data_IF_457458499023
#
_entry.id   IF_457458499023
#
_cell.length_a   1.000
_cell.length_b   1.000
_cell.length_c   1.000
_cell.angle_alpha   90.00
_cell.angle_beta   90.00
_cell.angle_gamma   90.00
#
_symmetry.space_group_name_H-M   'P 1'
#
loop_
_entity.id
_entity.type
_entity.pdbx_description
1 polymer ?
#
# COMPACT_ATOMS: atom_id res chain seq x y z
N UNK A 1 29.66 -6.98 5.49
CA UNK A 1 29.53 -6.26 4.24
C UNK A 1 28.00 -5.91 3.71
N UNK A 2 26.98 -6.28 3.89
CA UNK A 2 25.38 -6.04 3.64
C UNK A 2 25.42 -5.06 4.89
N UNK A 3 25.32 -4.97 5.57
CA UNK A 3 24.98 -4.19 6.60
C UNK A 3 25.89 -2.40 6.54
N UNK A 4 27.21 -2.54 5.67
CA UNK A 4 28.21 -1.53 5.13
C UNK A 4 27.55 -0.83 4.42
N UNK A 5 26.79 -1.41 3.09
CA UNK A 5 26.50 -1.27 1.90
C UNK A 5 25.16 -0.98 1.93
N UNK A 6 23.89 -1.05 3.21
CA UNK A 6 23.11 -0.60 3.83
C UNK A 6 22.93 0.57 3.79
N UNK A 7 23.74 0.82 4.80
CA UNK A 7 24.24 2.51 5.33
C UNK A 7 24.31 3.34 4.76
N UNK A 8 25.63 3.15 3.69
CA UNK A 8 25.81 3.50 2.25
C UNK A 8 24.54 3.97 1.45
N UNK A 9 23.46 2.95 0.93
CA UNK A 9 22.46 3.27 0.15
C UNK A 9 21.87 4.11 1.10
N UNK A 10 21.35 4.02 2.21
CA UNK A 10 20.77 4.77 2.81
C UNK A 10 20.97 6.57 3.24
N UNK A 11 22.10 6.81 3.25
CA UNK A 11 23.01 8.16 3.43
C UNK A 11 22.87 8.36 2.11
N UNK A 12 22.99 8.17 0.78
CA UNK A 12 23.06 8.30 -0.43
C UNK A 12 21.44 9.05 -0.59
N UNK A 13 20.40 7.77 -0.09
CA UNK A 13 18.82 7.95 -1.08
C UNK A 13 18.55 9.48 -0.01
N UNK A 14 18.99 9.64 1.61
CA UNK A 14 18.42 10.47 2.16
C UNK A 14 18.86 11.64 1.61
N UNK A 15 20.14 12.07 1.57
CA UNK A 15 20.61 13.03 0.58
C UNK A 15 20.16 13.56 -0.40
N UNK A 16 19.89 12.40 -1.72
CA UNK A 16 19.35 12.85 -2.51
C UNK A 16 17.71 13.22 -2.05
N UNK A 17 16.66 12.43 -1.11
CA UNK A 17 15.14 12.82 -1.21
C UNK A 17 15.35 14.02 -0.33
N UNK A 18 16.20 14.45 0.72
CA UNK A 18 16.52 15.58 0.92
C UNK A 18 16.66 17.03 0.18
N UNK A 19 17.35 17.03 -0.86
CA UNK A 19 17.85 17.73 -1.69
C UNK A 19 15.68 18.03 -2.73
N UNK A 20 15.63 16.77 -2.91
CA UNK A 20 14.56 16.94 -3.98
C UNK A 20 13.27 17.51 -2.84
N UNK A 21 13.20 17.67 -1.64
CA UNK A 21 12.41 18.04 -0.55
C UNK A 21 12.56 19.68 -0.54
N UNK A 22 13.45 19.61 -0.84
CA UNK A 22 13.99 21.11 -0.64
C UNK A 22 13.52 22.04 -1.83
N UNK A 23 13.95 21.66 -2.80
CA UNK A 23 12.91 22.25 -4.40
C UNK A 23 12.77 20.74 -4.98
N UNK A 24 11.64 20.82 -5.36
CA UNK A 24 10.97 19.59 -6.56
C UNK A 24 10.76 20.20 -7.71
N UNK A 25 11.79 21.27 -7.97
CA UNK A 25 11.12 22.31 -9.04
C UNK A 25 12.37 22.19 -10.09
N UNK A 26 13.48 21.50 -9.30
CA UNK A 26 14.99 20.83 -9.71
C UNK A 26 14.95 19.86 -10.64
N UNK A 27 15.35 20.38 -12.03
CA UNK A 27 15.21 18.56 -12.60
C UNK A 27 17.02 17.88 -11.96
N UNK A 28 17.65 18.96 -11.87
CA UNK A 28 18.89 18.09 -11.29
C UNK A 28 18.78 16.65 -10.28
N UNK A 29 17.66 17.82 -9.32
CA UNK A 29 17.17 17.24 -7.81
C UNK A 29 16.53 15.53 -8.67
N UNK A 30 15.81 16.00 -9.48
CA UNK A 30 15.07 14.91 -9.76
C UNK A 30 15.72 13.70 -10.62
N UNK A 31 16.48 14.26 -11.31
CA UNK A 31 17.73 13.77 -11.68
C UNK A 31 18.50 12.22 -10.77
N UNK A 32 18.87 13.25 -9.77
CA UNK A 32 19.69 12.42 -8.90
C UNK A 32 19.21 11.29 -8.71
N UNK A 33 17.98 11.56 -8.32
CA UNK A 33 16.87 10.42 -7.46
C UNK A 33 16.36 9.63 -7.93
N UNK A 34 16.34 9.98 -9.93
CA UNK A 34 16.05 8.92 -10.68
C UNK A 34 17.16 7.85 -10.85
N UNK A 35 18.76 8.50 -10.61
CA UNK A 35 19.98 7.62 -10.90
C UNK A 35 19.77 7.04 -9.63
N UNK A 36 19.20 7.33 -7.93
CA UNK A 36 19.77 6.29 -6.86
C UNK A 36 18.43 5.22 -7.12
N UNK A 37 17.32 5.67 -7.56
CA UNK A 37 16.82 4.47 -7.74
C UNK A 37 16.97 3.49 -8.88
N UNK A 38 17.63 3.66 -9.82
CA UNK A 38 17.75 2.61 -10.67
C UNK A 38 19.46 1.66 -10.22
N UNK A 39 20.09 2.64 -9.37
CA UNK A 39 21.19 1.70 -8.58
C UNK A 39 20.45 1.03 -7.93
N UNK A 40 19.71 1.27 -6.47
CA UNK A 40 18.66 0.31 -6.03
C UNK A 40 18.08 -0.68 -6.35
N UNK A 41 17.50 -0.71 -7.58
CA UNK A 41 17.15 -1.80 -8.54
C UNK A 41 18.05 -2.53 -8.96
N UNK A 42 19.08 -2.16 -9.44
CA UNK A 42 20.67 -3.05 -10.04
C UNK A 42 21.11 -3.81 -8.52
N UNK A 43 20.96 -3.31 -7.08
CA UNK A 43 21.61 -3.56 -6.40
C UNK A 43 20.55 -4.75 -5.62
N UNK A 44 18.86 -4.28 -5.58
CA UNK A 44 17.67 -5.46 -5.64
C UNK A 44 18.10 -6.53 -6.49
N UNK A 45 18.59 -6.61 -7.55
CA UNK A 45 18.80 -7.68 -8.65
C UNK A 45 20.18 -8.73 -8.13
N UNK A 46 21.22 -7.96 -8.04
CA UNK A 46 22.02 -8.69 -7.86
C UNK A 46 21.99 -9.53 -6.54
N UNK A 47 21.39 -8.66 -5.72
CA UNK A 47 21.02 -9.73 -4.11
C UNK A 47 19.83 -10.61 -4.09
N UNK A 48 18.99 -10.38 -5.10
CA UNK A 48 17.93 -11.22 -4.84
C UNK A 48 18.06 -12.90 -4.65
N UNK A 49 19.13 -13.35 -5.33
CA UNK A 49 19.26 -14.43 -5.27
C UNK A 49 19.51 -15.30 -3.38
N UNK A 50 19.56 -14.15 -2.85
CA UNK A 50 20.44 -14.51 -1.65
C UNK A 50 18.73 -15.02 -0.43
N UNK A 51 18.25 -14.19 -1.05
CA UNK A 51 16.70 -14.85 0.08
C UNK A 51 16.20 -16.16 -0.23
N UNK A 52 16.33 -16.78 -1.41
CA UNK A 52 16.03 -17.89 -1.96
C UNK A 52 17.13 -19.14 -1.63
N UNK A 53 17.84 -18.68 -1.59
CA UNK A 53 19.06 -19.90 -1.33
C UNK A 53 18.47 -20.19 0.37
N UNK A 54 18.74 -18.82 1.17
CA UNK A 54 18.30 -19.23 2.65
C UNK A 54 16.79 -19.90 3.25
N UNK A 55 15.91 -19.49 2.19
CA UNK A 55 14.63 -20.18 2.59
C UNK A 55 15.00 -21.90 1.69
N UNK A 56 15.84 -22.23 0.68
CA UNK A 56 16.07 -23.62 0.26
C UNK A 56 17.33 -24.40 1.56
N UNK A 57 18.04 -23.63 2.24
CA UNK A 57 18.74 -24.49 3.47
C UNK A 57 17.98 -25.77 4.25
N UNK A 58 18.09 -26.52 4.55
CA UNK A 58 17.81 -27.86 5.69
C UNK A 58 17.53 -27.17 6.62
N UNK A 59 16.13 -27.74 7.77
CA UNK A 59 16.27 -27.19 8.70
C UNK A 59 17.52 -27.40 9.75
N UNK A 60 17.82 -28.69 9.75
CA UNK A 60 19.56 -29.45 10.36
C UNK A 60 20.24 -28.21 10.20
N UNK A 61 21.05 -28.22 9.10
CA UNK A 61 21.91 -27.45 8.36
C UNK A 61 21.53 -25.67 9.03
N UNK A 62 20.51 -25.38 8.95
CA UNK A 62 20.13 -23.57 9.34
C UNK A 62 20.34 -23.81 11.23
N UNK A 63 19.81 -24.46 11.66
CA UNK A 63 20.22 -25.16 13.51
C UNK A 63 21.47 -24.86 13.40
N UNK A 64 22.07 -25.41 12.72
CA UNK A 64 23.48 -25.42 13.11
C UNK A 64 24.18 -24.15 13.11
N UNK A 65 24.21 -23.70 11.71
CA UNK A 65 24.65 -22.28 11.29
C UNK A 65 24.13 -21.05 12.49
N UNK A 66 22.42 -21.32 12.71
CA UNK A 66 22.54 -20.05 13.82
C UNK A 66 22.50 -20.40 15.62
N UNK A 67 23.04 -21.16 15.81
CA UNK A 67 23.94 -21.87 17.04
C UNK A 67 25.30 -20.81 16.93
N UNK A 68 25.82 -20.84 15.72
CA UNK A 68 27.58 -20.05 15.57
C UNK A 68 27.62 -19.02 16.54
N UNK A 69 28.45 -18.24 17.27
CA UNK A 69 28.39 -17.07 17.79
C UNK A 69 29.15 -16.15 16.39
N UNK A 70 29.32 -16.23 15.72
CA UNK A 70 29.76 -15.81 14.63
C UNK A 70 28.64 -14.97 13.94
N UNK A 71 27.51 -15.95 13.70
CA UNK A 71 26.01 -15.65 13.08
C UNK A 71 25.33 -14.51 14.09
N UNK A 72 25.93 -14.53 15.50
CA UNK A 72 24.86 -13.77 16.58
C UNK A 72 23.82 -12.52 16.18
N UNK A 73 24.88 -11.75 15.13
CA UNK A 73 24.51 -10.18 15.42
C UNK A 73 23.20 -10.33 14.48
N UNK A 74 23.13 -11.60 13.41
CA UNK A 74 22.31 -11.95 12.06
C UNK A 74 21.18 -12.72 12.60
N UNK A 75 21.68 -13.57 13.85
CA UNK A 75 20.63 -14.47 13.90
C UNK A 75 19.13 -13.48 13.89
N UNK A 76 18.14 -12.21 14.45
CA UNK A 76 16.95 -12.16 14.12
C UNK A 76 16.79 -11.97 13.04
N UNK A 77 17.74 -11.04 11.66
CA UNK A 77 17.48 -11.12 10.35
C UNK A 77 16.93 -12.74 9.74
N UNK A 78 18.30 -13.46 9.94
CA UNK A 78 17.80 -15.10 9.57
C UNK A 78 16.14 -15.41 9.78
N UNK A 79 16.51 -15.28 11.22
CA UNK A 79 15.38 -16.29 11.82
C UNK A 79 13.66 -15.42 11.07
N UNK A 80 13.92 -14.04 10.96
CA UNK A 80 12.89 -13.34 10.19
C UNK A 80 12.78 -13.88 8.54
N UNK A 81 13.52 -14.36 7.47
CA UNK A 81 14.13 -14.58 6.52
C UNK A 81 13.26 -16.15 6.44
N UNK A 82 13.72 -16.96 7.61
CA UNK A 82 13.06 -18.10 8.05
C UNK A 82 11.26 -18.41 8.24
N UNK A 83 11.06 -17.38 9.15
CA UNK A 83 9.71 -17.43 9.32
C UNK A 83 8.84 -17.18 8.48
N UNK A 84 9.21 -16.92 7.05
CA UNK A 84 8.45 -16.78 6.13
C UNK A 84 8.69 -18.03 4.94
N UNK A 85 9.41 -19.11 5.17
CA UNK A 85 9.73 -20.35 4.35
C UNK A 85 8.20 -21.19 4.66
N UNK A 86 7.15 -21.24 5.40
CA UNK A 86 6.08 -21.82 5.32
C UNK A 86 4.98 -21.08 4.06
N UNK A 87 5.44 -19.38 3.82
CA UNK A 87 4.78 -18.98 3.31
C UNK A 87 5.37 -18.89 1.99
N UNK A 88 6.49 -19.62 1.58
CA UNK A 88 6.77 -19.21 0.30
C UNK A 88 6.61 -20.46 -0.82
N UNK A 89 5.35 -20.57 -1.41
CA UNK A 89 5.32 -21.52 -2.06
C UNK A 89 5.89 -21.80 -3.56
N UNK A 90 5.80 -22.90 -3.92
CA UNK A 90 6.62 -23.87 -4.90
C UNK A 90 7.38 -22.40 -6.28
N UNK A 91 8.03 -22.63 -6.86
CA UNK A 91 8.43 -21.78 -7.92
C UNK A 91 6.83 -21.31 -9.04
N UNK A 92 6.31 -22.49 -9.86
CA UNK A 92 5.52 -22.45 -10.27
C UNK A 92 4.24 -21.24 -10.39
N UNK A 93 4.03 -21.73 -8.58
CA UNK A 93 3.02 -21.20 -7.99
C UNK A 93 3.05 -19.95 -7.75
N UNK A 94 4.21 -19.34 -7.44
CA UNK A 94 4.70 -18.11 -6.74
C UNK A 94 4.60 -16.92 -8.37
N UNK A 95 5.42 -17.73 -9.80
CA UNK A 95 4.55 -17.07 -10.50
C UNK A 95 3.70 -16.86 -11.26
N UNK A 96 2.65 -17.94 -10.83
CA UNK A 96 1.12 -17.58 -10.85
C UNK A 96 0.24 -16.75 -9.96
N UNK A 97 0.94 -16.38 -9.27
CA UNK A 97 0.94 -15.26 -8.05
C UNK A 97 1.00 -13.84 -8.30
N UNK A 98 2.48 -13.77 -8.67
CA UNK A 98 2.81 -12.57 -9.60
C UNK A 98 2.44 -12.26 -10.82
N UNK A 99 1.91 -13.29 -11.79
CA UNK A 99 1.04 -12.80 -13.20
C UNK A 99 -0.15 -12.21 -12.43
N UNK A 100 -0.64 -13.08 -11.78
CA UNK A 100 -1.94 -12.57 -11.04
C UNK A 100 -2.20 -11.24 -10.55
N UNK A 101 -1.13 -10.81 -10.08
CA UNK A 101 -1.20 -9.35 -8.86
C UNK A 101 -0.85 -8.25 -9.95
N UNK A 102 -0.65 -8.83 -11.54
CA UNK A 102 -0.70 -7.74 -11.93
C UNK A 102 -1.81 -7.19 -12.87
N UNK A 103 -2.78 -8.40 -13.20
CA UNK A 103 -4.64 -7.92 -13.79
C UNK A 103 -5.01 -7.80 -12.42
N UNK A 104 -4.72 -7.47 -10.92
CA UNK A 104 -5.19 -7.33 -10.01
C UNK A 104 -4.88 -6.14 -9.88
N UNK A 105 -3.58 -5.71 -10.06
CA UNK A 105 -3.31 -3.85 -9.46
C UNK A 105 -3.71 -2.99 -10.30
N UNK A 106 -4.44 -3.12 -11.52
CA UNK A 106 -5.39 -2.10 -12.17
C UNK A 106 -6.31 -1.43 -11.76
N UNK A 107 -7.19 -2.17 -10.54
CA UNK A 107 -8.16 -2.04 -10.03
C UNK A 107 -7.55 -0.90 -9.30
N UNK A 108 -6.72 -0.88 -8.19
CA UNK A 108 -6.35 0.24 -7.58
C UNK A 108 -6.11 1.78 -8.59
N UNK A 109 -5.54 1.86 -9.57
CA UNK A 109 -5.50 3.07 -10.74
C UNK A 109 -6.58 3.04 -11.12
N UNK A 110 -7.61 2.16 -11.34
CA UNK A 110 -8.83 2.87 -12.05
C UNK A 110 -9.48 3.28 -10.99
N UNK A 111 -9.85 2.95 -9.95
CA UNK A 111 -10.13 3.49 -8.49
C UNK A 111 -10.00 4.97 -8.13
N UNK A 112 -8.55 4.74 -8.29
CA UNK A 112 -8.07 6.26 -7.94
C UNK A 112 -8.27 7.40 -9.07
N UNK A 113 -8.08 7.09 -10.40
CA UNK A 113 -8.44 7.80 -11.56
C UNK A 113 -10.10 7.98 -11.59
N UNK A 114 -10.66 7.23 -10.85
CA UNK A 114 -12.14 7.37 -11.04
C UNK A 114 -12.67 8.54 -9.78
N UNK A 115 -11.95 8.13 -8.61
CA UNK A 115 -12.32 8.99 -7.62
C UNK A 115 -11.48 10.63 -7.26
N UNK A 116 -10.86 10.26 -8.02
CA UNK A 116 -9.68 12.07 -8.23
C UNK A 116 -10.08 12.78 -9.37
N UNK A 117 -10.49 11.18 -10.47
CA UNK A 117 -10.31 12.50 -11.72
C UNK A 117 -11.97 12.93 -11.59
N UNK A 118 -12.45 11.97 -12.33
CA UNK A 118 -14.16 11.88 -12.79
C UNK A 118 -14.89 11.67 -11.65
N UNK A 119 -14.98 11.80 -10.71
CA UNK A 119 -15.79 12.00 -9.40
C UNK A 119 -15.53 13.56 -9.45
N UNK A 120 -16.69 14.50 -9.95
CA UNK A 120 -16.85 15.72 -9.61
C UNK A 120 -18.10 16.04 -8.68
N UNK A 121 -17.86 15.99 -7.31
CA UNK A 121 -18.47 16.05 -6.18
C UNK A 121 -19.31 17.69 -6.15
N UNK A 122 -19.23 18.45 -6.84
CA UNK A 122 -19.71 20.07 -6.99
C UNK A 122 -19.30 21.16 -5.92
N UNK A 123 -19.81 21.87 -5.83
CA UNK A 123 -18.96 23.24 -5.27
C UNK A 123 -19.79 23.60 -4.23
N UNK A 124 -19.35 23.52 -3.05
CA UNK A 124 -20.00 23.93 -1.59
C UNK A 124 -19.00 25.75 -1.17
N UNK A 125 -20.01 26.94 -0.55
CA UNK A 125 -19.85 28.04 -0.14
C UNK A 125 -19.50 27.70 1.12
N UNK A 126 -18.15 28.62 1.43
CA UNK A 126 -17.84 28.48 2.93
C UNK A 126 -19.09 30.02 3.64
N UNK A 127 -18.87 30.25 4.48
CA UNK A 127 -19.33 31.23 5.35
C UNK A 127 -18.63 32.78 4.88
N UNK A 128 -17.41 32.50 4.28
CA UNK A 128 -16.69 33.90 4.18
C UNK A 128 -17.75 33.93 1.97
N UNK A 129 -18.44 33.40 1.72
CA UNK A 129 -18.93 33.31 0.10
C UNK A 129 -18.13 32.85 -0.48
N UNK A 130 -17.23 32.33 -0.35
CA UNK A 130 -16.27 31.95 -1.16
C UNK A 130 -16.62 30.21 -1.57
N UNK A 131 -16.90 29.92 -2.79
CA UNK A 131 -17.11 28.86 -3.76
C UNK A 131 -16.07 27.98 -3.98
N UNK A 132 -15.96 26.80 -3.40
CA UNK A 132 -14.23 25.56 -2.93
C UNK A 132 -15.26 24.75 -3.93
N UNK A 133 -14.58 23.98 -4.77
CA UNK A 133 -14.78 22.62 -4.91
C UNK A 133 -14.74 21.25 -4.17
N UNK A 134 -15.97 20.79 -4.39
CA UNK A 134 -15.95 19.59 -3.07
C UNK A 134 -14.81 18.55 -4.07
N UNK A 135 -13.82 17.78 -3.44
CA UNK A 135 -12.85 16.80 -3.67
C UNK A 135 -12.83 15.91 -2.60
N UNK A 136 -11.87 14.71 -2.83
CA UNK A 136 -11.53 14.14 -2.03
C UNK A 136 -10.41 14.70 -1.20
N UNK A 137 -9.58 15.28 -1.86
CA UNK A 137 -8.41 16.21 -1.05
C UNK A 137 -9.12 18.02 -0.24
N UNK A 138 -10.18 18.02 -0.59
CA UNK A 138 -10.65 19.51 0.21
C UNK A 138 -11.96 18.88 1.11
N UNK A 139 -12.15 17.70 1.02
CA UNK A 139 -13.19 17.27 1.54
C UNK A 139 -12.42 17.55 3.43
N UNK A 140 -11.13 16.89 3.43
CA UNK A 140 -10.92 17.34 5.18
C UNK A 140 -11.13 18.41 5.88
N UNK A 141 -11.07 19.48 4.48
CA UNK A 141 -10.65 21.05 4.87
C UNK A 141 -11.93 21.36 5.53
N UNK A 142 -13.38 21.07 4.40
CA UNK A 142 -14.37 21.27 5.03
C UNK A 142 -14.74 20.97 6.30
N UNK A 143 -14.59 19.57 6.77
CA UNK A 143 -14.89 18.73 7.93
C UNK A 143 -14.20 19.66 9.30
N UNK A 144 -13.28 20.58 9.19
CA UNK A 144 -12.49 21.30 10.54
C UNK A 144 -13.24 22.79 10.53
N UNK A 145 -14.10 23.30 9.46
CA UNK A 145 -14.82 24.37 9.17
C UNK A 145 -15.56 24.20 10.39
N UNK A 146 -15.55 25.45 10.89
CA UNK A 146 -16.28 25.95 12.33
C UNK A 146 -18.22 25.88 11.88
N UNK A 147 -18.71 26.60 11.12
CA UNK A 147 -19.82 25.75 10.77
C UNK A 147 -20.31 24.36 10.42
N UNK A 148 -21.13 24.02 11.56
CA UNK A 148 -21.48 23.02 11.24
C UNK A 148 -22.40 21.98 9.98
N UNK A 149 -23.73 23.32 9.54
CA UNK A 149 -24.25 23.03 8.30
C UNK A 149 -23.75 22.99 7.21
N UNK A 150 -22.16 23.27 6.85
CA UNK A 150 -21.36 23.42 6.05
C UNK A 150 -20.85 21.87 6.29
N UNK A 151 -20.15 21.30 7.33
CA UNK A 151 -19.78 20.03 7.75
C UNK A 151 -20.92 18.87 7.21
N UNK A 152 -21.77 19.47 7.73
CA UNK A 152 -23.07 18.48 7.45
C UNK A 152 -23.33 18.39 5.75
N UNK A 153 -23.45 19.15 4.80
CA UNK A 153 -23.41 19.28 3.74
C UNK A 153 -22.23 18.84 3.15
N UNK A 154 -21.67 18.97 3.30
CA UNK A 154 -20.12 18.02 2.93
C UNK A 154 -19.83 16.72 3.02
N UNK A 155 -20.93 16.15 3.93
CA UNK A 155 -20.60 14.50 4.30
C UNK A 155 -21.66 14.31 3.83
N UNK A 156 -22.80 14.61 3.52
CA UNK A 156 -24.16 14.17 3.34
C UNK A 156 -23.87 13.95 1.37
N UNK A 157 -23.05 15.20 0.94
CA UNK A 157 -22.67 15.34 -0.35
C UNK A 157 -22.02 14.16 -0.97
N UNK A 158 -20.69 14.33 0.05
CA UNK A 158 -19.53 13.42 0.01
C UNK A 158 -20.46 11.48 -0.19
N UNK A 159 -21.15 11.64 0.64
CA UNK A 159 -21.45 9.78 0.69
C UNK A 159 -22.36 9.72 -0.29
N UNK A 160 -23.61 10.71 -0.65
CA UNK A 160 -24.46 10.45 -1.58
C UNK A 160 -23.77 10.22 -3.09
N UNK A 161 -22.75 10.76 -3.12
CA UNK A 161 -21.85 11.02 -4.59
C UNK A 161 -21.60 9.43 -5.14
N UNK A 162 -20.80 9.51 -3.45
CA UNK A 162 -19.74 8.11 -3.51
C UNK A 162 -20.90 7.02 -3.46
N UNK A 163 -21.77 6.61 -2.87
CA UNK A 163 -22.87 5.34 -2.50
C UNK A 163 -23.28 5.36 -4.54
N UNK A 164 -23.71 6.42 -5.08
CA UNK A 164 -24.72 6.39 -6.48
C UNK A 164 -23.35 6.16 -7.43
N UNK A 165 -22.22 6.77 -7.43
CA UNK A 165 -21.10 5.96 -8.73
C UNK A 165 -20.70 5.26 -8.25
N UNK A 166 -20.04 4.55 -6.94
CA UNK A 166 -19.38 3.85 -7.04
C UNK A 166 -20.27 2.40 -6.51
N UNK A 167 -20.07 1.28 -7.49
CA UNK A 167 -20.91 0.11 -7.22
C UNK A 167 -20.40 -0.33 -6.11
N UNK A 168 -21.61 -0.79 -5.09
CA UNK A 168 -20.64 -1.58 -3.55
C UNK A 168 -20.13 -2.91 -4.17
N UNK A 169 -19.52 -3.15 -5.12
CA UNK A 169 -18.73 -4.30 -5.49
C UNK A 169 -17.45 -3.76 -5.83
N UNK A 170 -16.69 -2.58 -5.81
CA UNK A 170 -15.24 -2.51 -6.05
C UNK A 170 -14.37 -3.81 -5.04
N UNK A 171 -13.55 -4.63 -5.95
CA UNK A 171 -13.05 -5.72 -5.17
C UNK A 171 -11.59 -5.51 -4.89
N UNK A 172 -11.68 -4.28 -4.06
CA UNK A 172 -10.61 -3.49 -3.48
C UNK A 172 -9.57 -4.20 -2.74
N UNK A 173 -10.30 -5.26 -1.86
CA UNK A 173 -9.74 -6.13 -0.86
C UNK A 173 -9.25 -7.68 -1.26
N UNK A 174 -10.25 -8.05 -2.50
CA UNK A 174 -10.06 -9.15 -2.90
C UNK A 174 -8.25 -9.44 -3.24
N UNK A 175 -7.59 -8.79 -3.32
CA UNK A 175 -6.12 -8.65 -4.07
C UNK A 175 -5.42 -8.96 -3.22
N UNK A 176 -5.22 -8.49 -1.56
CA UNK A 176 -4.36 -8.95 -0.22
C UNK A 176 -4.81 -10.02 0.14
N UNK A 177 -5.96 -10.18 0.34
CA UNK A 177 -6.77 -11.50 0.95
C UNK A 177 -6.74 -13.10 -0.06
N UNK A 178 -6.85 -12.75 -1.32
CA UNK A 178 -6.32 -13.60 -2.40
C UNK A 178 -4.69 -14.09 -2.04
N UNK A 179 -3.92 -13.31 -2.27
CA UNK A 179 -2.36 -13.70 -2.28
C UNK A 179 -2.30 -13.81 -0.73
N UNK A 180 -2.80 -13.64 0.87
CA UNK A 180 -2.60 -14.01 2.04
C UNK A 180 -3.09 -15.38 2.35
N UNK A 181 -4.10 -16.19 1.42
CA UNK A 181 -4.76 -16.50 1.87
C UNK A 181 -3.96 -18.05 0.96
N UNK A 182 -3.47 -17.63 -0.27
CA UNK A 182 -2.47 -18.90 -1.20
C UNK A 182 -0.93 -18.96 -0.37
N UNK A 183 -0.71 -17.96 0.43
CA UNK A 183 0.50 -18.16 1.24
C UNK A 183 0.33 -18.65 2.73
N UNK A 184 -1.09 -19.21 2.88
CA UNK A 184 -1.03 -19.99 4.43
C UNK A 184 -1.25 -18.59 5.10
N UNK A 185 -1.26 -17.46 4.80
CA UNK A 185 -1.19 -16.15 6.20
C UNK A 185 -2.08 -15.40 7.25
N UNK A 186 -2.94 -16.24 5.82
CA UNK A 186 -4.66 -16.00 7.06
C UNK A 186 -4.97 -17.12 7.05
N UNK A 187 -4.90 -18.17 8.44
CA UNK A 187 -6.58 -19.07 8.52
C UNK A 187 -7.28 -18.29 9.03
N UNK A 188 -8.94 -18.58 8.07
CA UNK A 188 -9.91 -18.52 8.50
C UNK A 188 -10.72 -17.73 9.31
N UNK A 189 -10.16 -16.15 9.53
CA UNK A 189 -10.59 -15.29 10.80
C UNK A 189 -11.16 -13.87 9.45
N UNK A 190 -12.30 -14.07 9.11
CA UNK A 190 -12.76 -13.09 8.94
C UNK A 190 -14.34 -13.76 8.36
N UNK A 191 -15.44 -14.21 8.67
CA UNK A 191 -17.01 -13.60 8.00
C UNK A 191 -17.27 -12.12 7.45
N UNK A 192 -17.15 -11.90 6.39
CA UNK A 192 -17.82 -10.75 5.86
C UNK A 192 -18.65 -10.12 7.22
N UNK A 193 -18.60 -9.49 7.99
CA UNK A 193 -19.16 -9.08 9.31
C UNK A 193 -19.51 -7.50 8.28
N UNK A 194 -19.48 -6.97 7.02
CA UNK A 194 -20.23 -5.67 7.19
C UNK A 194 -20.94 -6.04 5.84
N UNK A 195 -21.54 -7.29 5.88
CA UNK A 195 -22.99 -7.08 4.36
C UNK A 195 -24.48 -7.36 4.75
N UNK A 196 -24.53 -7.30 5.94
CA UNK A 196 -26.22 -7.13 6.24
C UNK A 196 -26.34 -6.45 7.03
N UNK A 197 -26.05 -5.24 7.44
CA UNK A 197 -26.70 -4.16 8.69
C UNK A 197 -26.86 -2.99 7.55
N UNK A 198 -27.79 -3.04 6.32
CA UNK A 198 -27.89 -1.28 5.88
C UNK A 198 -29.13 -1.31 4.88
N UNK A 199 -29.75 -3.08 4.79
CA UNK A 199 -31.01 -2.96 3.87
C UNK A 199 -32.49 -3.14 4.96
N UNK A 200 -32.17 -2.44 6.05
CA UNK A 200 -33.67 -2.63 6.71
C UNK A 200 -34.58 -1.91 7.72
N UNK A 201 -33.56 -0.72 7.13
CA UNK A 201 -34.30 0.67 8.33
C UNK A 201 -34.50 1.62 7.66
N UNK A 202 -35.54 2.28 6.77
CA UNK A 202 -36.12 3.61 5.80
C UNK A 202 -36.62 3.12 4.67
N UNK A 203 -37.66 2.51 4.41
CA UNK A 203 -39.14 2.58 4.00
C UNK A 203 -39.96 2.39 4.44
N UNK A 204 -39.94 3.58 4.94
CA UNK A 204 -41.85 3.49 5.93
C UNK A 204 -41.64 5.04 5.80
N UNK A 205 -42.55 6.25 4.62
CA UNK A 205 -42.87 6.85 4.90
C UNK A 205 -44.14 6.95 3.49
N UNK A 206 -45.26 6.85 3.83
CA UNK A 206 -46.34 7.08 3.07
C UNK A 206 -47.05 5.36 2.73
#
# INVERSE_FOLDING_TARGET
>A
FEKSLELKIERVYHYASLQLAEDSTNNEYLARVGQVQNLLTKIGEASAFVVPEILAIDDETFAEFIANPALGEWRIKLHKIRRMKPHVLSEPEERLLALGSVALSGYDDAFSQLTDVDMKFGVLTDETGRETPLTQSSFSSFLVKRDHQLRKRASTQNFRITSTRLPHRWPTRSRPMFSARARGIIRRRSKPHYFLTMSRSQFTTD
#
